data_IF_344207334554
#
_entry.id   IF_344207334554
#
_cell.length_a   1.000
_cell.length_b   1.000
_cell.length_c   1.000
_cell.angle_alpha   90.00
_cell.angle_beta   90.00
_cell.angle_gamma   90.00
#
_symmetry.space_group_name_H-M   'P 1'
#
loop_
_entity.id
_entity.type
_entity.pdbx_description
1 polymer ?
#
# COMPACT_ATOMS: atom_id res chain seq x y z
N UNK A 1 14.90 1.70 27.49
CA UNK A 1 15.11 3.20 26.90
C UNK A 1 14.69 4.28 27.63
N UNK A 2 14.84 5.24 28.14
CA UNK A 2 14.41 6.26 29.17
C UNK A 2 14.22 7.10 27.91
N UNK A 3 12.67 7.59 27.63
CA UNK A 3 12.28 8.50 27.06
C UNK A 3 11.48 9.83 28.00
N UNK A 4 11.39 11.06 27.24
CA UNK A 4 11.75 12.49 28.28
C UNK A 4 10.55 13.16 28.21
N UNK A 5 9.69 13.40 28.86
CA UNK A 5 8.14 13.54 29.44
C UNK A 5 7.45 15.22 28.46
N UNK A 6 8.29 15.68 26.84
CA UNK A 6 8.23 17.23 26.78
C UNK A 6 7.34 16.80 25.66
N UNK A 7 6.36 15.91 25.14
CA UNK A 7 5.93 16.11 23.80
C UNK A 7 4.11 16.05 24.05
N UNK A 8 3.92 16.84 25.17
CA UNK A 8 2.27 16.59 25.75
C UNK A 8 1.78 17.56 25.14
N UNK A 9 1.98 18.67 24.93
CA UNK A 9 1.71 20.19 24.85
C UNK A 9 1.28 21.02 23.60
N UNK A 10 0.77 20.30 22.53
CA UNK A 10 0.59 20.70 21.30
C UNK A 10 -0.33 19.49 20.02
N UNK A 11 -1.77 19.21 20.99
CA UNK A 11 -2.94 18.91 20.03
C UNK A 11 -4.22 19.18 20.49
N UNK A 12 -4.68 20.02 19.49
CA UNK A 12 -5.90 20.85 19.83
C UNK A 12 -6.93 20.18 19.87
N UNK A 13 -8.44 20.35 20.56
CA UNK A 13 -9.18 19.85 21.21
C UNK A 13 -10.82 19.16 19.62
N UNK A 14 -9.61 18.08 19.22
CA UNK A 14 -11.07 17.28 18.12
C UNK A 14 -11.37 16.28 18.88
N UNK A 15 -12.24 15.70 18.92
CA UNK A 15 -12.94 14.74 19.48
C UNK A 15 -12.22 13.68 18.52
N UNK A 16 -10.96 12.90 18.82
CA UNK A 16 -10.43 11.63 18.12
C UNK A 16 -11.43 10.51 18.13
N UNK A 17 -12.04 10.21 17.34
CA UNK A 17 -12.91 8.64 17.40
C UNK A 17 -12.19 7.79 17.20
N UNK A 18 -12.31 6.44 17.68
CA UNK A 18 -11.37 5.43 16.84
C UNK A 18 -12.56 4.89 16.22
N UNK A 19 -12.27 4.43 14.63
CA UNK A 19 -12.79 4.11 13.57
C UNK A 19 -12.03 2.58 13.87
N UNK A 20 -10.87 2.24 14.09
CA UNK A 20 -10.71 0.49 13.92
C UNK A 20 -10.11 0.69 14.91
N UNK A 21 -10.14 0.25 15.71
CA UNK A 21 -8.94 -0.53 17.05
C UNK A 21 -7.88 -1.18 16.60
N UNK A 22 -7.13 -1.53 17.16
CA UNK A 22 -5.49 -2.29 17.18
C UNK A 22 -6.00 -3.76 16.87
N UNK A 23 -7.28 -4.64 17.70
CA UNK A 23 -7.48 -5.69 17.68
C UNK A 23 -8.09 -6.15 16.65
N UNK A 24 -8.84 -5.06 15.82
CA UNK A 24 -9.50 -5.25 14.66
C UNK A 24 -8.36 -5.66 13.30
N UNK A 25 -7.62 -4.14 13.39
CA UNK A 25 -6.75 -4.39 12.25
C UNK A 25 -5.85 -5.24 12.52
N UNK A 26 -5.02 -5.95 13.36
CA UNK A 26 -4.79 -7.11 13.72
C UNK A 26 -4.92 -8.33 13.20
N UNK A 27 -6.12 -8.64 13.23
CA UNK A 27 -6.93 -9.61 13.01
C UNK A 27 -7.26 -9.90 11.33
N UNK A 28 -7.61 -8.15 10.80
CA UNK A 28 -7.57 -8.28 9.68
C UNK A 28 -6.41 -8.57 8.45
N UNK A 29 -4.87 -7.67 9.31
CA UNK A 29 -3.47 -7.90 8.60
C UNK A 29 -3.27 -9.43 8.68
N UNK A 30 -3.82 -10.02 9.73
CA UNK A 30 -3.44 -11.59 9.40
C UNK A 30 -4.18 -12.43 8.52
N UNK A 31 -5.27 -12.16 8.81
CA UNK A 31 -6.67 -12.87 7.54
C UNK A 31 -5.96 -12.49 5.89
N UNK A 32 -5.14 -11.50 5.43
CA UNK A 32 -4.84 -10.95 4.22
C UNK A 32 -3.62 -11.36 3.85
N UNK A 33 -2.37 -11.09 5.17
CA UNK A 33 -1.68 -12.07 4.98
C UNK A 33 -1.30 -13.65 5.24
N UNK A 34 -2.17 -14.13 5.50
CA UNK A 34 -2.89 -15.66 4.85
C UNK A 34 -3.34 -16.11 3.28
N UNK A 35 -4.34 -14.96 3.29
CA UNK A 35 -4.89 -14.74 1.75
C UNK A 35 -3.52 -15.14 0.90
N UNK A 36 -2.86 -14.38 0.94
CA UNK A 36 -1.30 -13.86 0.20
C UNK A 36 -0.49 -15.40 0.39
N UNK A 37 -0.43 -15.65 1.53
CA UNK A 37 0.48 -17.06 1.67
C UNK A 37 -0.01 -18.07 0.56
N UNK A 38 -1.58 -18.29 0.89
CA UNK A 38 -1.99 -19.55 0.09
C UNK A 38 -2.04 -18.95 -1.62
N UNK A 39 -2.46 -18.03 -1.92
CA UNK A 39 -2.36 -17.31 -3.07
C UNK A 39 -1.06 -17.56 -4.12
N UNK A 40 0.22 -17.68 -3.43
CA UNK A 40 1.78 -17.49 -4.19
C UNK A 40 2.13 -18.43 -3.02
N UNK A 41 1.75 -19.40 -2.57
CA UNK A 41 2.35 -20.55 -2.27
C UNK A 41 3.06 -21.44 -3.77
N UNK A 42 4.74 -22.12 -2.93
CA UNK A 42 5.46 -21.89 -3.62
C UNK A 42 6.09 -20.76 -5.10
N UNK A 43 5.86 -19.77 -4.83
CA UNK A 43 6.19 -18.66 -5.74
C UNK A 43 6.79 -17.44 -4.97
N UNK A 44 7.52 -16.68 -5.49
CA UNK A 44 7.91 -15.67 -4.92
C UNK A 44 7.91 -14.27 -5.34
N UNK A 45 6.95 -13.83 -5.02
CA UNK A 45 6.49 -12.26 -5.19
C UNK A 45 6.63 -11.53 -4.97
N UNK A 46 7.06 -9.94 -5.63
CA UNK A 46 7.74 -8.29 -5.31
C UNK A 46 6.67 -7.92 -4.46
N UNK A 47 6.85 -7.55 -3.27
CA UNK A 47 5.71 -6.74 -2.15
C UNK A 47 6.01 -4.89 -2.51
N UNK A 48 5.57 -4.56 -3.37
CA UNK A 48 5.61 -2.75 -3.50
C UNK A 48 4.82 -2.00 -2.86
N UNK A 49 5.55 -1.68 -1.71
CA UNK A 49 5.41 -0.79 -1.14
C UNK A 49 5.47 1.30 -1.34
N UNK A 50 4.27 1.63 -1.48
CA UNK A 50 3.62 3.03 -2.01
C UNK A 50 4.30 4.05 -0.82
N UNK A 51 5.41 4.62 -0.88
CA UNK A 51 5.45 5.81 0.38
C UNK A 51 4.60 7.26 0.20
N UNK A 52 4.16 7.59 1.16
CA UNK A 52 4.96 6.92 2.81
C UNK A 52 3.75 6.30 3.77
N UNK A 53 2.71 6.44 3.74
CA UNK A 53 1.26 5.69 4.40
C UNK A 53 1.39 4.82 4.74
N UNK A 54 1.86 3.69 3.29
CA UNK A 54 1.31 2.81 3.73
C UNK A 54 2.66 1.82 4.68
N UNK A 55 3.65 2.21 4.72
CA UNK A 55 5.13 1.94 5.64
C UNK A 55 4.71 0.92 7.19
N UNK A 56 3.74 1.24 7.85
CA UNK A 56 3.07 0.49 9.27
C UNK A 56 2.50 -0.59 8.71
N UNK A 57 1.36 -0.48 7.69
CA UNK A 57 0.57 -1.83 7.09
C UNK A 57 1.81 -2.67 6.43
N UNK A 58 2.75 -2.09 5.53
CA UNK A 58 3.60 -3.08 4.79
C UNK A 58 4.77 -3.54 6.02
N UNK A 59 5.12 -3.17 6.97
CA UNK A 59 5.35 -3.66 8.26
C UNK A 59 4.71 -4.72 9.02
N UNK A 60 3.80 -4.54 9.26
CA UNK A 60 2.35 -5.63 10.24
C UNK A 60 2.18 -6.74 8.46
N UNK A 61 1.82 -6.62 7.74
CA UNK A 61 1.49 -7.81 6.66
C UNK A 61 3.05 -8.52 6.26
N UNK A 62 3.70 -7.84 6.16
CA UNK A 62 5.26 -8.97 5.82
C UNK A 62 5.39 -10.14 6.99
N UNK A 63 5.20 -9.62 8.19
CA UNK A 63 5.38 -10.70 9.09
C UNK A 63 4.19 -11.60 8.91
N UNK A 64 2.91 -11.35 8.69
CA UNK A 64 1.72 -12.24 8.52
C UNK A 64 1.99 -13.43 7.35
N UNK A 65 2.69 -12.77 5.72
CA UNK A 65 2.76 -13.25 4.78
C UNK A 65 3.69 -14.80 5.43
N UNK A 66 3.61 -15.72 4.97
CA UNK A 66 4.80 -17.09 4.96
C UNK A 66 4.73 -17.69 4.01
N UNK A 67 5.41 -17.21 2.75
CA UNK A 67 5.92 -17.25 1.27
C UNK A 67 7.22 -16.58 1.45
N UNK A 68 8.73 -17.11 1.06
CA UNK A 68 9.67 -15.78 1.02
C UNK A 68 9.15 -15.07 -0.40
N UNK A 69 9.87 -13.44 0.12
CA UNK A 69 8.83 -12.07 -0.81
C UNK A 69 10.08 -11.47 -0.70
N UNK A 70 10.36 -10.52 -1.88
CA UNK A 70 11.05 -9.77 -2.02
C UNK A 70 10.33 -7.94 -1.68
N UNK A 71 10.74 -7.12 -0.83
CA UNK A 71 10.26 -5.82 -1.05
C UNK A 71 10.76 -4.81 -1.49
N UNK A 72 10.30 -3.83 -1.74
CA UNK A 72 11.03 -2.79 -2.50
C UNK A 72 9.75 -1.53 -2.60
N UNK A 73 10.15 -0.11 -2.55
CA UNK A 73 9.35 0.79 -2.21
C UNK A 73 9.44 2.05 -3.45
N UNK A 74 8.08 2.40 -3.73
CA UNK A 74 8.10 3.55 -4.81
C UNK A 74 7.75 4.94 -3.80
N UNK A 75 8.06 5.75 -4.53
CA UNK A 75 7.72 7.00 -3.87
C UNK A 75 6.95 8.03 -5.01
N UNK A 76 6.17 8.70 -4.58
CA UNK A 76 5.08 9.13 -5.93
C UNK A 76 4.92 11.04 -5.29
N UNK A 77 4.97 11.83 -5.76
CA UNK A 77 4.48 13.22 -5.76
C UNK A 77 3.73 13.81 -6.45
N UNK A 78 2.45 14.61 -5.87
CA UNK A 78 1.85 15.11 -7.18
C UNK A 78 2.75 16.14 -8.01
N UNK A 79 2.09 16.48 -8.99
CA UNK A 79 2.23 17.70 -9.76
C UNK A 79 0.74 18.85 -10.01
N UNK A 80 1.91 19.87 -8.74
CA UNK A 80 1.49 21.18 -8.33
C UNK A 80 0.38 21.24 -7.06
N UNK A 81 0.17 22.42 -6.63
CA UNK A 81 -0.76 23.00 -5.59
C UNK A 81 -2.18 22.72 -6.07
N UNK A 82 -2.33 21.66 -7.27
CA UNK A 82 -4.45 21.96 -7.55
C UNK A 82 -5.08 21.00 -7.12
N UNK A 83 -5.75 21.29 -6.10
CA UNK A 83 -6.88 20.83 -4.73
C UNK A 83 -7.47 19.43 -5.91
N UNK A 84 -7.02 19.05 -6.89
CA UNK A 84 -7.54 17.84 -7.66
C UNK A 84 -6.39 16.79 -8.37
N UNK A 85 -6.33 16.12 -8.32
CA UNK A 85 -4.85 15.73 -8.58
C UNK A 85 -5.80 15.05 -10.08
N UNK A 86 -4.55 15.24 -11.00
CA UNK A 86 -4.53 14.61 -12.33
C UNK A 86 -4.92 13.27 -12.65
N UNK A 87 -4.23 12.82 -11.72
CA UNK A 87 -3.70 11.22 -11.96
C UNK A 87 -2.47 11.33 -12.21
N UNK A 88 -2.15 12.11 -12.87
CA UNK A 88 -0.27 12.33 -13.10
C UNK A 88 -0.16 12.55 -11.75
N UNK A 89 1.14 11.37 -11.68
CA UNK A 89 2.39 11.93 -10.22
C UNK A 89 3.71 11.48 -10.54
N UNK A 90 4.61 12.46 -9.80
CA UNK A 90 6.43 11.99 -10.57
C UNK A 90 6.94 11.25 -9.57
N UNK A 91 7.59 10.10 -9.72
CA UNK A 91 8.19 9.08 -9.26
C UNK A 91 8.95 9.63 -8.65
N UNK A 92 9.31 9.82 -7.28
CA UNK A 92 10.54 9.98 -6.87
C UNK A 92 11.01 8.94 -5.90
N UNK A 93 11.10 8.09 -6.05
CA UNK A 93 11.66 7.20 -6.08
C UNK A 93 11.48 6.18 -6.55
N UNK A 94 11.60 5.38 -7.89
CA UNK A 94 11.53 4.45 -8.42
C UNK A 94 11.77 2.37 -7.96
N UNK A 95 11.72 1.87 -8.40
CA UNK A 95 12.34 0.29 -7.63
C UNK A 95 13.78 0.32 -7.95
N UNK A 96 14.43 -0.48 -7.39
CA UNK A 96 15.69 -1.15 -7.44
C UNK A 96 15.59 -2.60 -7.66
N UNK A 97 14.29 -3.32 -7.68
CA UNK A 97 13.67 -4.27 -8.59
C UNK A 97 13.66 -4.70 -10.08
N UNK A 98 14.14 -5.41 -10.75
CA UNK A 98 14.00 -5.91 -11.98
C UNK A 98 12.59 -6.67 -11.35
N UNK A 99 11.08 -6.36 -12.12
CA UNK A 99 10.00 -6.78 -12.18
C UNK A 99 9.69 -7.82 -12.80
N UNK A 100 10.67 -7.77 -14.30
CA UNK A 100 9.99 -8.44 -15.92
C UNK A 100 9.45 -10.03 -15.41
N UNK A 101 8.79 -10.70 -15.69
CA UNK A 101 8.09 -11.86 -15.55
C UNK A 101 8.04 -12.58 -14.26
N UNK A 102 7.74 -11.46 -12.81
CA UNK A 102 7.67 -11.87 -11.65
C UNK A 102 6.09 -11.28 -11.33
N UNK A 103 5.67 -12.00 -10.38
CA UNK A 103 4.08 -11.73 -9.39
C UNK A 103 4.50 -10.50 -8.86
N UNK A 104 3.76 -9.48 -8.95
CA UNK A 104 3.75 -7.97 -8.20
C UNK A 104 2.14 -7.97 -6.95
N UNK A 105 2.63 -7.73 -5.85
CA UNK A 105 1.50 -7.23 -5.05
C UNK A 105 1.87 -5.99 -4.74
N UNK A 106 1.06 -4.68 -5.12
CA UNK A 106 1.14 -3.32 -4.45
C UNK A 106 0.28 -3.43 -3.49
N UNK A 107 0.90 -2.62 -2.43
CA UNK A 107 0.70 -2.68 -0.61
C UNK A 107 0.01 -1.16 -0.47
N UNK A 108 -0.72 -1.15 0.00
CA UNK A 108 -1.36 0.40 -0.26
C UNK A 108 -2.37 0.83 1.06
N UNK A 109 -1.96 2.07 1.64
CA UNK A 109 -3.19 2.46 2.95
C UNK A 109 -4.32 2.34 2.53
N UNK A 110 -4.35 3.29 1.83
CA UNK A 110 -5.91 3.54 1.01
C UNK A 110 -6.35 3.55 -0.09
N UNK A 111 -7.37 3.02 -0.56
CA UNK A 111 -7.91 3.71 -2.05
C UNK A 111 -8.67 4.38 -1.67
N UNK A 112 -8.71 5.87 -2.45
CA UNK A 112 -9.88 6.53 -2.82
C UNK A 112 -10.51 6.74 -4.39
N UNK A 113 -9.85 7.57 -4.70
CA UNK A 113 -10.37 7.55 -6.33
C UNK A 113 -9.73 7.22 -7.44
N UNK A 114 -8.70 6.04 -6.65
CA UNK A 114 -7.79 5.14 -7.30
C UNK A 114 -7.10 5.93 -8.69
N UNK A 115 -6.53 6.85 -9.09
CA UNK A 115 -6.24 7.37 -9.86
C UNK A 115 -5.01 7.63 -9.34
N UNK A 116 -4.01 7.76 -9.05
CA UNK A 116 -2.81 7.47 -8.77
C UNK A 116 -2.09 5.85 -8.76
N UNK A 117 -3.00 4.93 -7.79
CA UNK A 117 -3.16 3.81 -8.34
C UNK A 117 -2.94 3.19 -9.73
N UNK A 118 -3.75 3.75 -10.59
CA UNK A 118 -3.82 3.08 -11.81
C UNK A 118 -2.85 3.43 -12.50
N UNK A 119 -2.56 4.87 -12.19
CA UNK A 119 -0.72 5.54 -12.89
C UNK A 119 -0.02 4.30 -12.78
N UNK A 120 0.37 4.01 -11.66
CA UNK A 120 1.08 2.86 -11.26
C UNK A 120 1.34 1.77 -11.67
N UNK A 121 0.26 0.99 -11.87
CA UNK A 121 -0.13 -0.12 -12.21
C UNK A 121 0.00 0.16 -14.12
N UNK A 122 -0.08 1.14 -14.97
CA UNK A 122 -0.09 1.09 -16.35
C UNK A 122 1.78 1.57 -16.21
N UNK A 123 2.24 2.14 -15.69
CA UNK A 123 3.68 2.59 -15.25
C UNK A 123 4.59 1.17 -14.89
N UNK A 124 3.93 -0.11 -14.20
CA UNK A 124 4.31 -1.19 -13.70
C UNK A 124 4.26 -1.94 -14.75
N UNK A 125 2.93 -2.14 -15.29
CA UNK A 125 2.52 -3.31 -16.52
C UNK A 125 3.58 -3.05 -17.67
N UNK A 126 4.03 -2.00 -18.20
CA UNK A 126 4.88 -1.34 -19.04
C UNK A 126 6.33 -2.60 -18.86
N UNK A 127 6.96 -2.82 -17.31
CA UNK A 127 8.01 -3.69 -16.98
C UNK A 127 7.62 -5.09 -16.99
N UNK A 128 6.62 -5.40 -17.92
CA UNK A 128 6.01 -6.94 -18.40
C UNK A 128 6.16 -7.43 -17.59
N UNK A 129 5.57 -7.44 -16.13
CA UNK A 129 5.54 -8.43 -14.69
C UNK A 129 4.51 -9.68 -15.76
N UNK A 130 4.72 -10.41 -14.50
CA UNK A 130 3.41 -11.97 -14.95
C UNK A 130 2.24 -11.44 -14.31
N UNK A 131 2.18 -11.10 -13.16
CA UNK A 131 0.97 -10.20 -12.56
C UNK A 131 1.27 -9.13 -11.48
N UNK A 132 -0.05 -8.62 -11.79
CA UNK A 132 0.20 -7.41 -10.69
C UNK A 132 -1.43 -7.23 -9.83
N UNK A 133 -1.29 -7.85 -8.33
CA UNK A 133 -2.23 -7.37 -7.84
C UNK A 133 -2.23 -6.84 -6.49
N UNK A 134 -3.46 -6.15 -5.87
CA UNK A 134 -3.20 -4.96 -4.80
C UNK A 134 -4.11 -5.50 -3.82
N UNK A 135 -3.23 -5.00 -2.99
CA UNK A 135 -3.57 -5.14 -1.64
C UNK A 135 -3.73 -3.93 -0.66
N UNK A 136 -4.70 -3.20 -0.13
CA UNK A 136 -5.17 -2.30 0.36
C UNK A 136 -5.56 -2.70 1.84
N UNK A 137 -5.05 -1.89 3.12
CA UNK A 137 -5.86 -1.46 4.27
C UNK A 137 -7.18 -1.19 4.41
N UNK A 138 -7.61 -0.08 3.32
CA UNK A 138 -8.91 0.79 3.62
C UNK A 138 -8.99 0.95 2.28
N UNK A 139 -10.38 0.29 1.90
CA UNK A 139 -11.33 0.53 0.23
C UNK A 139 -11.90 1.88 0.29
N UNK A 140 -12.31 2.71 0.37
CA UNK A 140 -13.35 3.56 0.22
C UNK A 140 -14.38 3.48 -1.05
N UNK A 141 -15.22 2.99 -0.42
CA UNK A 141 -16.81 3.09 -1.39
C UNK A 141 -17.26 4.08 -1.93
N UNK A 142 -16.10 4.45 -3.25
CA UNK A 142 -16.41 5.78 -3.95
C UNK A 142 -16.45 5.31 -5.41
N UNK A 143 -17.48 5.91 -6.11
CA UNK A 143 -17.53 5.63 -7.61
C UNK A 143 -15.97 5.64 -7.85
N UNK A 144 -15.30 4.63 -8.77
CA UNK A 144 -14.16 4.63 -9.16
C UNK A 144 -14.20 4.45 -10.90
N UNK A 145 -13.37 5.55 -11.20
CA UNK A 145 -13.61 5.93 -12.72
C UNK A 145 -12.69 5.14 -13.57
N UNK A 146 -12.64 3.94 -12.67
CA UNK A 146 -11.14 3.21 -13.69
C UNK A 146 -11.43 1.78 -13.08
N UNK A 147 -11.10 0.84 -12.95
CA UNK A 147 -11.45 -0.77 -13.01
C UNK A 147 -10.79 -1.63 -12.42
N UNK A 148 -9.99 -1.30 -11.48
CA UNK A 148 -8.83 -1.66 -10.68
C UNK A 148 -9.61 -2.73 -9.81
N UNK A 149 -9.07 -3.76 -9.81
CA UNK A 149 -9.78 -4.73 -8.87
C UNK A 149 -9.04 -4.52 -7.60
N UNK A 150 -9.16 -4.49 -6.36
CA UNK A 150 -8.37 -4.82 -5.53
C UNK A 150 -8.97 -6.21 -4.74
N UNK A 151 -7.89 -6.85 -4.84
CA UNK A 151 -7.73 -8.29 -4.66
C UNK A 151 -7.98 -8.42 -2.66
N UNK A 152 -7.09 -7.78 -1.85
CA UNK A 152 -6.94 -8.07 -0.80
C UNK A 152 -7.35 -6.91 -0.29
#
# INVERSE_FOLDING_TARGET
>A
MKFNDKISAMINDSKINTLIDEKKLNKKVAELGNLITEDYKDKYPVLIAILKGSFIFVADICRQIKVPVIFDFMAVSSYGNAKASSGIVRITKDLDTNIEGKDIIIIEDIIDSGRTLNYLIKNLEARNPKSIEVCALLDKNVPRKTANKVKY
#
